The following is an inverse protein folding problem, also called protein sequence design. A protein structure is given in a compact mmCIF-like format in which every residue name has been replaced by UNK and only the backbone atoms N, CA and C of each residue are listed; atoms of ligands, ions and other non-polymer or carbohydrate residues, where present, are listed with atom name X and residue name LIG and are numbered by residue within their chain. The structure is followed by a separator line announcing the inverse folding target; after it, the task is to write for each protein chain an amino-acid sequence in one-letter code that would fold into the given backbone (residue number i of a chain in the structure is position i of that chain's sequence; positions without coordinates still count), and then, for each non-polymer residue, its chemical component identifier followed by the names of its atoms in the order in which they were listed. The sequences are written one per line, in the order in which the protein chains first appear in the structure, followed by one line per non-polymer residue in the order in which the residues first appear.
data_IF_060959326175
#
_entry.id   IF_060959326175
#
_cell.length_a   1.000
_cell.length_b   1.000
_cell.length_c   1.000
_cell.angle_alpha   90.00
_cell.angle_beta   90.00
_cell.angle_gamma   90.00
#
_symmetry.space_group_name_H-M   'P 1'
#
loop_
_entity.id
_entity.type
_entity.pdbx_description
1 polymer ?
#
# COMPACT_ATOMS: atom_id res chain seq x y z
N UNK A 1 2.58 -21.88 16.23
CA UNK A 1 2.63 -21.90 15.11
C UNK A 1 2.21 -20.32 14.65
N UNK A 2 3.13 -19.59 13.61
CA UNK A 2 2.54 -18.23 13.24
C UNK A 2 2.06 -18.38 11.51
N UNK A 3 0.89 -17.56 11.51
CA UNK A 3 0.02 -18.05 10.59
C UNK A 3 -0.16 -16.86 9.73
N UNK A 4 0.83 -16.45 8.19
CA UNK A 4 0.81 -15.46 7.39
C UNK A 4 -0.22 -16.06 6.29
N UNK A 5 -1.17 -14.15 5.78
CA UNK A 5 -2.50 -14.50 5.28
C UNK A 5 -1.73 -12.54 4.43
N UNK A 6 -2.49 -13.67 2.86
CA UNK A 6 -2.52 -12.04 2.00
C UNK A 6 -3.82 -12.26 1.86
N UNK A 7 -4.03 -10.69 2.41
CA UNK A 7 -5.52 -9.88 2.47
C UNK A 7 -5.26 -8.80 1.31
N UNK A 8 -4.96 -8.75 0.12
CA UNK A 8 -4.60 -7.85 -0.50
C UNK A 8 -5.93 -6.31 -0.43
N UNK A 9 -7.11 -7.24 -0.76
CA UNK A 9 -8.55 -6.74 -0.27
C UNK A 9 -8.56 -5.47 0.83
N UNK A 10 -7.56 -5.34 1.82
CA UNK A 10 -7.59 -4.34 3.30
C UNK A 10 -7.98 -3.25 3.06
N UNK A 11 -7.67 -2.22 2.32
CA UNK A 11 -8.03 -1.24 2.24
C UNK A 11 -9.96 -1.32 1.60
N UNK A 12 -10.12 -1.79 1.04
CA UNK A 12 -11.65 -1.93 0.57
C UNK A 12 -12.54 -2.99 1.85
N UNK A 13 -11.74 -3.30 2.75
CA UNK A 13 -12.26 -4.05 4.20
C UNK A 13 -12.25 -2.91 5.24
N UNK A 14 -11.27 -1.99 5.12
CA UNK A 14 -11.18 -0.66 6.12
C UNK A 14 -11.61 0.34 5.48
N UNK A 15 -12.19 0.47 4.01
CA UNK A 15 -13.42 1.94 3.76
C UNK A 15 -14.79 0.53 4.07
N UNK A 16 -15.63 -0.38 3.82
CA UNK A 16 -16.68 -1.18 4.23
C UNK A 16 -16.31 -1.49 5.89
N UNK A 17 -15.75 -1.42 6.93
CA UNK A 17 -15.42 -1.70 8.16
C UNK A 17 -16.40 -2.60 8.52
N UNK A 18 -16.78 -3.59 8.05
CA UNK A 18 -17.71 -4.81 8.43
C UNK A 18 -16.69 -6.05 8.30
N UNK A 19 -17.06 -6.78 9.93
CA UNK A 19 -16.71 -8.29 10.01
C UNK A 19 -17.05 -9.14 8.67
N UNK A 20 -18.34 -9.33 8.36
CA UNK A 20 -17.98 -10.00 6.95
C UNK A 20 -17.98 -9.83 6.05
N UNK A 21 -17.16 -8.28 5.96
CA UNK A 21 -16.84 -7.88 4.27
C UNK A 21 -16.19 -8.74 3.42
N UNK A 22 -17.13 -9.12 2.32
CA UNK A 22 -16.29 -9.45 0.88
C UNK A 22 -16.17 -9.22 -0.12
N UNK A 23 -14.69 -9.07 -0.24
CA UNK A 23 -13.90 -8.71 -1.86
C UNK A 23 -14.50 -8.55 -2.96
N UNK A 24 -14.54 -7.58 -3.57
CA UNK A 24 -15.00 -7.69 -5.00
C UNK A 24 -14.24 -9.16 -5.30
N UNK A 25 -15.09 -9.40 -7.28
CA UNK A 25 -14.15 -10.49 -7.87
C UNK A 25 -12.97 -10.48 -7.86
N UNK A 26 -12.43 -9.56 -8.63
CA UNK A 26 -10.80 -9.41 -8.84
C UNK A 26 -10.00 -9.32 -7.59
N UNK A 27 -10.45 -8.77 -6.19
CA UNK A 27 -10.01 -8.84 -5.29
C UNK A 27 -9.61 -10.83 -4.72
N UNK A 28 -10.73 -11.34 -4.66
CA UNK A 28 -10.68 -12.41 -4.83
C UNK A 28 -9.75 -13.71 -5.24
N UNK A 29 -9.65 -12.87 -6.89
CA UNK A 29 -8.85 -13.46 -7.64
C UNK A 29 -7.33 -13.11 -7.39
N UNK A 30 -7.15 -11.83 -6.95
CA UNK A 30 -5.72 -11.57 -6.45
C UNK A 30 -5.01 -12.30 -5.41
N UNK A 31 -5.92 -12.45 -4.29
CA UNK A 31 -5.74 -13.48 -2.92
C UNK A 31 -5.37 -14.94 -3.17
N UNK A 32 -6.48 -15.23 -4.26
CA UNK A 32 -6.20 -16.64 -4.80
C UNK A 32 -5.23 -17.15 -5.28
N UNK A 33 -4.13 -16.54 -6.40
CA UNK A 33 -3.63 -16.41 -7.20
C UNK A 33 -2.28 -15.96 -6.53
N UNK A 34 -2.62 -14.91 -5.51
CA UNK A 34 -0.99 -14.61 -5.14
C UNK A 34 -0.94 -14.46 -3.49
N UNK A 35 -1.89 -15.56 -2.96
CA UNK A 35 -1.69 -16.37 -1.73
C UNK A 35 -0.27 -16.57 -1.21
N UNK A 36 0.37 -17.43 -2.08
CA UNK A 36 1.66 -17.92 -1.66
C UNK A 36 2.82 -16.90 -1.39
N UNK A 37 2.21 -14.80 -1.66
CA UNK A 37 3.37 -14.42 -1.71
C UNK A 37 4.04 -14.23 -0.39
N UNK A 38 3.67 -14.29 1.07
CA UNK A 38 4.43 -14.34 2.27
C UNK A 38 5.05 -15.72 2.12
N UNK A 39 5.11 -16.86 1.67
CA UNK A 39 5.75 -17.63 1.68
C UNK A 39 7.35 -17.49 1.32
N UNK A 40 8.04 -16.04 0.57
CA UNK A 40 8.65 -15.24 0.86
C UNK A 40 9.62 -14.99 1.75
N UNK A 41 9.13 -14.57 3.01
CA UNK A 41 9.80 -14.28 4.33
C UNK A 41 9.10 -15.45 5.24
N UNK A 42 8.21 -16.24 5.38
CA UNK A 42 7.90 -17.09 6.21
C UNK A 42 9.06 -18.53 6.60
N UNK A 43 9.19 -18.40 7.97
CA UNK A 43 10.14 -19.08 8.66
C UNK A 43 10.22 -20.52 8.99
N UNK A 44 10.90 -21.47 9.43
CA UNK A 44 10.94 -22.89 9.52
C UNK A 44 9.60 -22.81 10.59
N UNK A 45 8.82 -23.88 10.54
CA UNK A 45 7.32 -24.12 11.63
C UNK A 45 6.02 -22.51 11.45
N UNK A 46 6.38 -21.89 10.40
CA UNK A 46 5.57 -20.93 10.14
C UNK A 46 4.53 -21.77 8.89
N UNK A 47 3.55 -20.91 8.68
CA UNK A 47 2.41 -21.14 7.79
C UNK A 47 2.04 -20.24 6.82
N UNK A 48 1.99 -20.63 6.05
CA UNK A 48 1.45 -19.86 4.91
C UNK A 48 -0.34 -19.80 4.32
N UNK A 49 -1.13 -19.08 4.81
CA UNK A 49 -2.80 -19.56 4.52
C UNK A 49 -3.21 -19.38 2.88
N UNK A 50 -3.39 -20.64 2.41
CA UNK A 50 -3.69 -20.26 0.87
C UNK A 50 -4.89 -21.06 0.39
N UNK A 51 -5.64 -20.78 -0.97
CA UNK A 51 -6.68 -21.66 -1.01
C UNK A 51 -6.65 -22.94 -1.34
N UNK A 52 -5.08 -23.21 -2.24
CA UNK A 52 -5.12 -24.11 -3.35
C UNK A 52 -3.82 -24.49 -3.02
N UNK A 53 -3.08 -25.40 -2.09
CA UNK A 53 -1.37 -25.89 -2.13
C UNK A 53 -1.01 -26.06 -3.20
N UNK A 54 -1.58 -26.91 -3.78
CA UNK A 54 -0.81 -27.36 -4.76
C UNK A 54 -0.71 -26.01 -6.28
N UNK A 55 -1.71 -25.11 -6.31
CA UNK A 55 -1.39 -23.90 -7.35
C UNK A 55 -0.45 -23.29 -6.46
N UNK A 56 -0.30 -23.01 -5.19
CA UNK A 56 0.94 -21.94 -4.56
C UNK A 56 1.99 -22.69 -4.45
N UNK A 57 2.29 -24.11 -4.38
CA UNK A 57 3.38 -24.89 -4.53
C UNK A 57 3.63 -25.28 -6.14
N UNK A 58 3.25 -24.80 -7.17
CA UNK A 58 3.64 -24.50 -8.26
C UNK A 58 4.13 -23.04 -8.65
N UNK A 59 3.35 -22.17 -8.08
CA UNK A 59 3.71 -20.77 -8.22
C UNK A 59 4.83 -20.48 -7.75
N UNK A 60 5.20 -20.54 -6.10
CA UNK A 60 6.26 -20.29 -5.65
C UNK A 60 6.98 -21.35 -5.97
N UNK A 61 7.34 -22.66 -6.77
CA UNK A 61 8.55 -22.99 -7.38
C UNK A 61 9.12 -22.78 -8.69
N UNK A 62 8.00 -21.66 -9.46
CA UNK A 62 8.77 -20.94 -10.52
C UNK A 62 9.09 -19.95 -9.83
N UNK A 63 9.87 -19.89 -8.59
CA UNK A 63 10.73 -18.65 -8.37
C UNK A 63 12.30 -19.03 -7.96
N UNK A 64 11.99 -20.57 -8.21
CA UNK A 64 13.19 -21.49 -7.84
C UNK A 64 13.97 -21.17 -6.35
N UNK A 65 13.12 -20.35 -5.10
CA UNK A 65 13.68 -20.18 -4.33
C UNK A 65 13.05 -21.37 -2.85
N UNK A 66 13.98 -22.02 -2.06
CA UNK A 66 13.91 -22.38 -1.45
C UNK A 66 12.29 -22.04 -0.38
N UNK A 67 11.67 -22.77 0.19
CA UNK A 67 10.46 -23.05 0.47
C UNK A 67 11.06 -23.45 1.97
N UNK A 68 10.53 -22.57 2.78
CA UNK A 68 11.02 -22.80 4.49
C UNK A 68 10.40 -22.68 5.21
N UNK A 69 8.93 -22.59 4.98
CA UNK A 69 7.15 -22.43 5.42
C UNK A 69 6.57 -23.34 5.23
N UNK A 70 5.51 -23.51 5.67
CA UNK A 70 4.11 -24.45 4.79
C UNK A 70 3.34 -23.91 4.47
N UNK A 71 2.50 -24.26 3.18
CA UNK A 71 1.80 -24.20 2.75
C UNK A 71 0.26 -24.57 3.45
N UNK A 72 -0.80 -24.06 4.26
CA UNK A 72 -1.95 -24.21 4.99
C UNK A 72 -3.03 -23.54 4.61
N UNK A 73 -3.58 -24.97 4.44
CA UNK A 73 -5.68 -24.37 3.74
C UNK A 73 -6.38 -23.92 4.81
N UNK A 74 -7.76 -23.99 4.44
CA UNK A 74 -8.46 -23.63 5.29
C UNK A 74 -9.15 -24.73 6.16
N UNK A 75 -9.26 -25.91 5.77
CA UNK A 75 -9.94 -27.10 6.03
C UNK A 75 -8.85 -27.52 7.93
N UNK A 76 -6.98 -26.73 7.52
CA UNK A 76 -6.21 -27.49 8.64
C UNK A 76 -6.53 -26.17 9.76
N UNK A 77 -7.13 -24.80 9.46
CA UNK A 77 -7.08 -24.45 10.42
C UNK A 77 -7.58 -24.51 11.86
N UNK A 78 -8.66 -25.17 11.39
CA UNK A 78 -9.42 -25.31 13.09
C UNK A 78 -8.55 -26.14 14.01
N UNK A 79 -7.71 -27.25 13.82
CA UNK A 79 -6.74 -27.71 14.40
C UNK A 79 -5.83 -26.70 14.67
N UNK A 80 -5.29 -25.74 13.96
CA UNK A 80 -3.86 -24.99 13.97
C UNK A 80 -4.44 -23.47 15.29
N UNK A 81 -5.44 -23.27 14.92
CA UNK A 81 -6.14 -22.17 15.99
C UNK A 81 -6.18 -22.35 17.69
N UNK A 82 -6.13 -23.96 17.82
CA UNK A 82 -6.41 -24.24 18.97
C UNK A 82 -5.31 -24.33 19.93
N UNK A 83 -3.71 -24.20 19.48
CA UNK A 83 -2.70 -24.09 19.59
C UNK A 83 -2.57 -22.96 20.26
N UNK A 84 -1.84 -23.07 21.63
CA UNK A 84 -1.48 -21.70 22.70
C UNK A 84 -0.36 -21.02 21.82
N UNK A 85 0.20 -21.43 21.09
CA UNK A 85 1.29 -20.77 19.63
C UNK A 85 0.71 -20.21 19.32
N UNK A 86 -0.31 -20.37 18.83
CA UNK A 86 -1.02 -19.54 17.99
C UNK A 86 -0.98 -18.54 17.51
N UNK A 87 -0.45 -17.64 16.54
CA UNK A 87 -0.02 -16.23 15.58
C UNK A 87 -0.77 -15.85 14.69
N UNK A 88 -1.33 -14.69 14.13
CA UNK A 88 -1.66 -14.59 12.98
C UNK A 88 -1.01 -13.04 12.60
N UNK A 89 -0.09 -13.14 11.13
CA UNK A 89 0.32 -11.98 10.40
C UNK A 89 -0.15 -12.22 9.22
N UNK A 90 -1.36 -10.79 8.97
CA UNK A 90 -1.92 -10.48 7.70
C UNK A 90 -1.34 -9.75 7.42
N UNK A 91 -1.36 -9.64 5.62
CA UNK A 91 -0.54 -8.41 4.93
C UNK A 91 -0.91 -7.29 5.83
N UNK A 92 -2.04 -6.87 5.88
CA UNK A 92 -2.90 -5.81 7.01
C UNK A 92 -4.26 -6.16 8.22
N UNK A 93 -4.06 -5.56 9.21
CA UNK A 93 -5.07 -5.91 9.73
C UNK A 93 -6.34 -4.87 9.63
N UNK A 94 -7.43 -5.78 9.73
CA UNK A 94 -8.88 -5.21 9.27
C UNK A 94 -10.03 -6.12 10.25
N UNK A 95 -11.34 -5.30 10.24
CA UNK A 95 -12.19 -6.30 10.60
C UNK A 95 -12.58 -7.47 9.91
N UNK A 96 -12.42 -7.55 8.46
CA UNK A 96 -12.76 -8.60 8.02
C UNK A 96 -11.97 -9.95 8.14
N UNK A 97 -10.70 -9.55 8.26
CA UNK A 97 -9.74 -10.83 8.99
C UNK A 97 -9.87 -11.32 10.13
N UNK A 98 -10.03 -10.43 11.26
CA UNK A 98 -10.28 -10.78 12.75
C UNK A 98 -11.47 -11.59 12.40
N UNK A 99 -12.59 -10.91 11.68
CA UNK A 99 -13.71 -11.69 11.67
C UNK A 99 -13.96 -13.25 11.18
N UNK A 100 -12.54 -13.00 9.96
CA UNK A 100 -12.88 -14.67 9.37
C UNK A 100 -11.95 -15.66 10.77
N UNK A 101 -10.84 -14.84 11.02
CA UNK A 101 -10.49 -15.92 11.84
C UNK A 101 -11.05 -16.26 13.49
N UNK A 102 -11.68 -15.46 13.84
CA UNK A 102 -12.73 -15.66 15.17
C UNK A 102 -13.72 -16.92 14.87
N UNK A 103 -14.66 -16.70 13.69
CA UNK A 103 -14.94 -17.72 12.76
C UNK A 103 -14.84 -19.20 12.36
N UNK A 104 -13.48 -19.19 12.37
CA UNK A 104 -12.60 -20.22 12.62
C UNK A 104 -12.07 -20.49 13.88
N UNK A 105 -12.61 -19.96 15.04
CA UNK A 105 -12.27 -20.45 16.27
C UNK A 105 -11.01 -19.70 16.83
N UNK A 106 -10.32 -18.81 15.99
CA UNK A 106 -9.14 -18.71 17.14
C UNK A 106 -9.59 -17.71 17.98
N UNK A 107 -8.62 -17.95 19.37
CA UNK A 107 -9.31 -17.07 20.46
C UNK A 107 -8.92 -15.64 20.76
N UNK A 108 -10.08 -15.00 21.14
CA UNK A 108 -9.87 -13.49 20.88
C UNK A 108 -9.12 -12.62 21.38
N UNK A 109 -8.38 -13.48 22.26
CA UNK A 109 -7.09 -12.71 23.21
C UNK A 109 -5.57 -12.73 22.44
N UNK A 110 -6.03 -13.69 21.25
CA UNK A 110 -5.01 -13.60 20.42
C UNK A 110 -5.01 -12.56 19.08
N UNK A 111 -6.39 -12.27 19.12
CA UNK A 111 -6.52 -10.95 18.45
C UNK A 111 -6.56 -9.52 18.55
N UNK A 112 -6.09 -8.62 17.38
CA UNK A 112 -6.18 -7.15 18.03
C UNK A 112 -8.02 -6.73 18.02
N UNK A 113 -7.87 -5.49 19.21
CA UNK A 113 -9.36 -5.39 19.48
C UNK A 113 -9.85 -4.41 18.75
N UNK A 114 -11.28 -4.08 19.01
CA UNK A 114 -11.98 -3.00 18.79
C UNK A 114 -11.07 -1.69 18.12
N UNK A 115 -9.89 -1.16 19.59
CA UNK A 115 -9.64 0.11 19.77
C UNK A 115 -8.41 0.13 18.89
N UNK A 116 -7.60 -0.90 18.84
CA UNK A 116 -6.57 -0.84 17.65
C UNK A 116 -6.80 -1.17 16.15
N UNK A 117 -8.16 -1.73 15.83
CA UNK A 117 -8.16 -1.78 14.62
C UNK A 117 -9.13 -0.66 14.49
N UNK A 118 -9.76 0.26 15.17
CA UNK A 118 -10.23 1.85 14.68
C UNK A 118 -8.72 2.56 14.53
N UNK A 119 -8.26 2.37 15.59
CA UNK A 119 -6.94 2.98 15.17
C UNK A 119 -5.78 2.60 13.37
N UNK A 120 -5.96 1.60 13.06
CA UNK A 120 -5.47 1.29 12.02
C UNK A 120 -6.06 1.63 10.76
N UNK A 121 -7.65 1.62 10.86
CA UNK A 121 -7.95 2.24 10.02
C UNK A 121 -8.51 3.90 9.63
N UNK A 122 -8.64 4.36 10.91
CA UNK A 122 -8.36 5.71 10.94
C UNK A 122 -6.82 6.67 10.72
N UNK A 123 -6.13 6.12 10.77
CA UNK A 123 -4.57 6.16 10.46
C UNK A 123 -4.50 5.74 9.07
N UNK A 124 -4.84 4.66 8.29
CA UNK A 124 -5.00 5.04 7.03
C UNK A 124 -5.92 5.39 6.18
N UNK A 125 -6.23 6.08 6.86
CA UNK A 125 -7.49 7.46 6.05
C UNK A 125 -6.04 8.36 5.43
N UNK A 126 -6.37 8.67 4.48
CA UNK A 126 -5.64 9.49 3.68
C UNK A 126 -5.55 10.65 3.86
N UNK A 127 -6.76 11.68 4.59
CA UNK A 127 -6.49 12.76 5.22
C UNK A 127 -5.69 12.51 6.40
N UNK A 128 -5.27 11.37 7.11
CA UNK A 128 -4.84 11.55 8.45
C UNK A 128 -3.37 11.48 8.03
N UNK A 129 -2.70 11.11 6.82
CA UNK A 129 -1.44 11.35 6.31
C UNK A 129 -1.03 12.40 5.34
N UNK A 130 -2.05 12.96 5.05
CA UNK A 130 -2.58 14.48 4.57
C UNK A 130 -1.95 15.20 5.46
N UNK A 131 -2.49 15.20 6.75
CA UNK A 131 -2.58 16.39 7.71
C UNK A 131 -1.11 15.92 8.79
N UNK A 132 -0.71 14.80 9.09
CA UNK A 132 0.11 14.33 9.91
C UNK A 132 1.65 13.94 9.27
N UNK A 133 1.67 13.75 7.77
CA UNK A 133 2.90 13.51 7.05
C UNK A 133 2.94 14.28 5.93
N UNK A 134 2.47 14.86 5.50
CA UNK A 134 2.47 15.52 4.50
C UNK A 134 2.73 16.75 4.76
N UNK A 135 1.74 17.40 5.81
CA UNK A 135 2.38 18.66 5.79
C UNK A 135 3.31 19.09 6.62
N UNK A 136 3.87 18.35 7.33
CA UNK A 136 5.29 18.80 8.05
C UNK A 136 6.40 18.30 7.13
N UNK A 137 6.31 17.09 6.32
CA UNK A 137 7.22 17.19 5.32
C UNK A 137 7.18 17.99 4.00
N UNK A 138 6.81 18.91 4.05
CA UNK A 138 6.82 19.97 2.63
C UNK A 138 7.35 20.71 3.24
N UNK A 139 7.63 20.78 4.56
CA UNK A 139 8.62 22.12 5.09
C UNK A 139 9.85 21.85 4.99
N UNK A 140 10.39 20.17 4.17
CA UNK A 140 11.89 20.42 4.11
C UNK A 140 12.26 20.59 2.92
N UNK A 141 13.48 21.22 2.29
CA UNK A 141 13.42 22.07 1.46
C UNK A 141 13.44 21.28 0.42
N UNK A 142 13.29 21.45 -0.97
CA UNK A 142 13.61 20.65 -2.18
C UNK A 142 11.79 19.87 -2.12
N UNK A 143 10.81 19.81 -1.29
CA UNK A 143 9.72 19.08 -1.75
C UNK A 143 8.39 19.99 -1.64
N UNK A 144 7.36 19.71 -2.22
CA UNK A 144 6.06 20.04 -2.63
C UNK A 144 4.94 19.04 -2.52
N UNK A 145 3.75 19.49 -1.90
CA UNK A 145 2.82 18.63 -1.90
C UNK A 145 1.49 19.65 -1.23
N UNK A 146 0.36 19.47 -1.73
CA UNK A 146 -0.77 20.27 -1.23
C UNK A 146 -1.71 18.45 -0.81
N UNK A 147 -2.79 18.84 -0.24
CA UNK A 147 -3.75 18.06 0.28
C UNK A 147 -4.90 18.75 1.14
N UNK A 148 -6.02 18.75 0.36
CA UNK A 148 -7.72 19.31 1.48
C UNK A 148 -8.72 18.11 1.29
N UNK A 149 -9.38 18.06 2.06
CA UNK A 149 -10.41 17.15 3.05
C UNK A 149 -11.36 17.77 2.46
N UNK A 150 -12.27 17.12 1.66
CA UNK A 150 -13.48 18.01 1.43
C UNK A 150 -14.30 16.67 1.65
N UNK A 151 -15.34 17.85 1.84
CA UNK A 151 -17.11 16.69 2.23
C UNK A 151 -18.43 17.06 1.90
N UNK A 152 -17.91 18.04 0.77
CA UNK A 152 -19.55 18.73 0.17
C UNK A 152 -18.75 18.54 -1.50
N UNK A 153 -19.79 18.47 -2.35
CA UNK A 153 -19.63 19.09 -3.69
C UNK A 153 -18.87 20.67 -3.88
N UNK A 154 -19.74 21.09 -3.01
CA UNK A 154 -19.24 22.63 -3.35
C UNK A 154 -18.03 22.73 -3.12
N UNK A 155 -16.71 21.94 -1.91
CA UNK A 155 -15.48 22.02 -1.77
C UNK A 155 -14.67 21.74 -2.76
N UNK A 156 -15.59 20.40 -3.61
CA UNK A 156 -14.82 19.52 -4.94
C UNK A 156 -14.63 20.81 -5.85
N UNK A 157 -15.50 21.49 -5.92
CA UNK A 157 -16.25 22.51 -7.19
C UNK A 157 -15.08 23.95 -6.94
N UNK A 158 -14.91 24.21 -5.43
CA UNK A 158 -13.83 25.49 -5.11
C UNK A 158 -12.75 25.29 -5.56
N UNK A 159 -12.28 23.70 -4.82
CA UNK A 159 -10.56 23.25 -4.90
C UNK A 159 -10.63 22.98 -6.58
N UNK A 160 -11.36 22.65 -7.64
CA UNK A 160 -11.18 22.36 -8.65
C UNK A 160 -10.83 23.87 -9.47
N UNK A 161 -12.19 25.03 -8.70
CA UNK A 161 -11.77 26.26 -10.03
C UNK A 161 -10.91 26.78 -9.79
N UNK A 162 -10.19 26.70 -8.21
CA UNK A 162 -8.88 27.61 -7.79
C UNK A 162 -7.75 26.94 -8.24
N UNK A 163 -7.55 25.56 -8.70
CA UNK A 163 -6.71 24.46 -9.48
C UNK A 163 -6.41 24.34 -10.74
N UNK A 164 -7.64 24.34 -11.22
CA UNK A 164 -8.07 24.27 -12.88
C UNK A 164 -7.70 22.82 -12.91
N UNK A 165 -6.58 21.87 -12.17
CA UNK A 165 -6.56 20.60 -12.38
C UNK A 165 -6.22 20.10 -11.37
N UNK A 166 -6.59 18.89 -11.06
CA UNK A 166 -6.72 18.35 -9.63
C UNK A 166 -6.92 16.81 -9.71
N UNK A 167 -6.51 16.06 -8.57
CA UNK A 167 -6.90 14.71 -8.12
C UNK A 167 -7.41 14.41 -7.65
N UNK A 168 -8.62 13.66 -6.95
CA UNK A 168 -9.54 13.21 -6.33
C UNK A 168 -9.54 11.57 -5.83
N UNK A 169 -9.19 11.94 -4.43
CA UNK A 169 -9.05 10.22 -3.96
C UNK A 169 -9.99 10.17 -2.87
N UNK A 170 -10.33 8.78 -2.81
CA UNK A 170 -11.10 8.25 -1.96
C UNK A 170 -10.49 7.84 -0.59
N UNK A 171 -11.06 8.11 0.45
CA UNK A 171 -10.27 7.86 1.78
C UNK A 171 -9.56 7.11 1.86
N UNK A 172 -10.65 5.47 1.74
CA UNK A 172 -9.92 3.96 1.42
C UNK A 172 -9.80 3.39 0.34
N UNK A 173 -8.78 3.25 -0.89
CA UNK A 173 -9.10 2.52 -1.80
C UNK A 173 -7.54 1.89 -2.25
N UNK A 174 -8.15 0.79 -3.21
CA UNK A 174 -6.78 -0.10 -3.75
C UNK A 174 -6.70 0.22 -4.96
N UNK A 175 -5.48 0.01 -5.66
CA UNK A 175 -5.06 -0.33 -6.81
C UNK A 175 -5.21 0.79 -8.12
N UNK A 176 -5.29 2.14 -7.19
CA UNK A 176 -5.92 3.63 -8.33
C UNK A 176 -7.25 3.29 -8.41
N UNK A 177 -8.01 2.21 -7.76
CA UNK A 177 -9.60 2.12 -8.40
C UNK A 177 -10.31 3.76 -7.80
N UNK A 178 -9.56 4.20 -6.73
CA UNK A 178 -10.49 5.21 -6.03
C UNK A 178 -9.93 6.86 -6.09
N UNK A 179 -9.01 6.38 -7.26
CA UNK A 179 -8.34 8.12 -7.72
C UNK A 179 -9.19 8.51 -9.26
N UNK A 180 -9.28 9.94 -9.25
CA UNK A 180 -9.61 10.40 -10.46
C UNK A 180 -9.06 11.57 -10.63
N UNK A 181 -8.61 11.95 -11.69
CA UNK A 181 -7.61 13.14 -12.44
C UNK A 181 -9.19 14.20 -13.12
N UNK A 182 -9.29 14.95 -12.69
CA UNK A 182 -10.31 16.43 -13.27
C UNK A 182 -9.22 17.36 -13.63
N UNK A 183 -9.66 18.18 -14.58
CA UNK A 183 -9.49 19.11 -15.29
C UNK A 183 -10.72 20.12 -15.61
N UNK A 184 -11.01 21.41 -15.24
CA UNK A 184 -11.83 22.38 -15.62
C UNK A 184 -11.28 22.45 -17.31
N UNK A 185 -10.84 22.20 -18.03
CA UNK A 185 -10.63 22.80 -19.44
C UNK A 185 -9.74 23.85 -19.62
N UNK A 186 -9.28 24.40 -19.20
CA UNK A 186 -8.95 25.71 -19.04
C UNK A 186 -7.06 25.49 -19.44
N UNK A 187 -6.83 24.13 -19.41
CA UNK A 187 -5.26 24.37 -19.85
C UNK A 187 -4.78 23.96 -20.96
N UNK A 188 -5.97 23.39 -21.98
CA UNK A 188 -5.79 23.20 -22.90
C UNK A 188 -5.62 21.81 -23.16
N UNK A 189 -5.38 20.70 -22.29
CA UNK A 189 -5.41 19.47 -21.88
C UNK A 189 -6.30 18.75 -23.23
N UNK A 190 -6.49 18.19 -23.93
CA UNK A 190 -7.65 17.57 -24.63
C UNK A 190 -7.83 16.18 -24.79
N UNK A 191 -7.39 15.69 -23.04
CA UNK A 191 -7.82 14.55 -22.66
C UNK A 191 -8.10 14.84 -20.89
N UNK A 192 -8.78 15.87 -20.48
CA UNK A 192 -9.38 15.85 -18.88
C UNK A 192 -10.77 16.17 -18.93
N UNK A 193 -11.58 15.11 -18.31
CA UNK A 193 -13.05 14.98 -18.30
C UNK A 193 -12.88 15.95 -17.15
N UNK A 194 -14.10 16.93 -17.75
CA UNK A 194 -14.48 18.16 -16.83
C UNK A 194 -15.55 17.44 -16.10
N UNK A 195 -15.92 18.33 -14.64
CA UNK A 195 -17.10 17.75 -14.06
C UNK A 195 -18.22 17.27 -14.13
N UNK A 196 -18.58 16.32 -15.10
CA UNK A 196 -19.38 15.01 -15.49
C UNK A 196 -20.09 15.06 -14.03
N UNK A 197 -21.72 14.43 -15.16
CA UNK A 197 -23.04 13.61 -14.12
C UNK A 197 -22.04 12.49 -13.08
N UNK A 198 -21.24 11.76 -14.01
CA UNK A 198 -21.03 10.20 -13.54
C UNK A 198 -19.88 11.06 -12.57
N UNK A 199 -18.74 11.69 -12.52
CA UNK A 199 -18.15 12.28 -12.08
C UNK A 199 -18.35 12.77 -10.37
N UNK A 200 -19.70 13.47 -10.72
CA UNK A 200 -20.46 14.38 -9.63
C UNK A 200 -20.70 13.05 -8.58
N UNK A 201 -21.48 12.00 -9.00
CA UNK A 201 -22.39 10.90 -8.92
C UNK A 201 -21.09 9.93 -7.32
N UNK A 202 -20.04 9.67 -8.63
CA UNK A 202 -18.89 9.21 -7.58
C UNK A 202 -18.22 9.82 -6.43
N UNK A 203 -18.24 11.31 -7.09
CA UNK A 203 -17.64 12.16 -5.74
C UNK A 203 -18.62 12.01 -4.31
N UNK A 204 -20.40 12.25 -4.69
CA UNK A 204 -21.32 12.12 -3.84
C UNK A 204 -21.12 11.04 -3.01
N UNK A 205 -21.24 9.54 -3.86
CA UNK A 205 -20.90 8.26 -3.33
C UNK A 205 -20.05 8.54 -2.13
N UNK A 206 -18.88 9.03 -2.47
CA UNK A 206 -17.59 8.31 -2.06
C UNK A 206 -17.78 9.10 -0.19
N UNK A 207 -17.99 10.49 -0.61
CA UNK A 207 -18.50 11.02 0.36
C UNK A 207 -19.27 11.00 1.53
N UNK A 208 -20.55 9.99 1.04
CA UNK A 208 -21.67 9.36 1.33
C UNK A 208 -21.14 8.37 2.30
N UNK A 209 -20.40 6.96 1.86
CA UNK A 209 -19.77 6.24 2.40
C UNK A 209 -18.77 6.17 3.28
N UNK A 210 -17.79 7.59 2.53
CA UNK A 210 -16.88 7.17 3.14
C UNK A 210 -16.26 8.25 4.71
N UNK A 211 -16.93 9.47 4.36
CA UNK A 211 -17.33 10.97 5.32
C UNK A 211 -16.26 11.76 4.67
N UNK A 212 -15.87 11.31 3.29
CA UNK A 212 -14.75 12.73 2.86
C UNK A 212 -14.21 11.99 1.31
N UNK A 213 -13.77 13.06 0.67
CA UNK A 213 -12.98 12.57 -0.87
C UNK A 213 -11.64 13.65 -0.53
N UNK A 214 -10.39 13.32 -0.79
CA UNK A 214 -9.28 13.98 -1.21
C UNK A 214 -9.23 14.57 -2.00
N UNK A 215 -8.78 15.54 -2.25
CA UNK A 215 -8.74 16.84 -3.11
C UNK A 215 -6.78 17.50 -3.10
N UNK A 216 -5.76 17.09 -4.49
CA UNK A 216 -5.06 17.31 -4.49
C UNK A 216 -4.55 17.98 -5.60
N UNK A 217 -3.77 19.02 -6.02
CA UNK A 217 -3.37 19.56 -7.18
C UNK A 217 -2.62 18.17 -8.20
N UNK A 218 -2.92 18.44 -9.14
CA UNK A 218 -2.07 17.86 -10.04
C UNK A 218 -0.93 17.75 -10.28
N UNK A 219 -0.04 17.00 -9.92
CA UNK A 219 1.38 17.09 -10.30
C UNK A 219 2.15 16.24 -11.51
N UNK A 220 2.97 17.25 -12.17
CA UNK A 220 3.91 16.21 -13.66
C UNK A 220 4.62 14.89 -12.92
N UNK A 221 4.18 14.37 -12.59
CA UNK A 221 4.85 13.22 -12.34
C UNK A 221 5.91 12.68 -12.87
N UNK A 222 7.46 12.72 -12.85
CA UNK A 222 8.94 12.01 -13.50
C UNK A 222 8.94 10.32 -12.97
N UNK A 223 8.70 9.99 -11.45
CA UNK A 223 9.23 9.12 -10.69
C UNK A 223 8.29 8.46 -9.77
N UNK A 224 7.41 6.72 -9.92
CA UNK A 224 6.85 6.71 -7.78
C UNK A 224 8.09 6.31 -7.30
N UNK A 225 8.26 6.25 -6.15
CA UNK A 225 9.47 5.70 -5.31
C UNK A 225 8.17 5.34 -3.98
N UNK A 226 8.96 4.43 -2.58
CA UNK A 226 8.56 4.59 -1.60
C UNK A 226 9.74 4.52 -0.59
N UNK A 227 9.47 4.47 0.66
CA UNK A 227 10.11 4.20 1.89
C UNK A 227 9.34 3.16 2.66
N UNK A 228 9.53 2.10 3.39
CA UNK A 228 9.30 0.66 3.96
C UNK A 228 9.79 1.15 5.11
N UNK A 229 8.93 0.78 6.29
CA UNK A 229 9.23 0.73 7.53
C UNK A 229 8.73 -0.61 8.25
N UNK A 230 9.38 -0.47 9.25
CA UNK A 230 8.70 -1.34 10.35
C UNK A 230 8.17 -0.83 11.94
N UNK A 231 6.99 -1.13 12.25
CA UNK A 231 7.25 -0.29 13.93
C UNK A 231 6.78 -1.27 14.88
N UNK A 232 7.55 -1.33 16.20
CA UNK A 232 7.27 -2.78 16.89
C UNK A 232 6.05 -2.51 17.74
N UNK A 233 5.57 -1.80 17.77
CA UNK A 233 4.22 -0.99 18.81
C UNK A 233 4.69 -0.59 20.19
N UNK A 234 5.75 -0.33 20.26
CA UNK A 234 6.54 -0.60 21.51
C UNK A 234 7.79 1.22 21.59
N UNK A 235 7.19 1.59 20.04
CA UNK A 235 8.44 3.09 20.36
C UNK A 235 9.34 2.67 19.37
N UNK A 236 9.38 1.64 18.72
CA UNK A 236 11.09 1.56 17.61
C UNK A 236 10.11 1.79 16.44
N UNK A 237 10.77 2.44 15.95
CA UNK A 237 11.02 2.13 14.10
C UNK A 237 11.63 2.12 13.30
N UNK A 238 11.47 1.38 12.58
CA UNK A 238 12.69 1.00 11.67
C UNK A 238 12.29 0.85 10.65
N UNK A 239 13.52 2.21 9.59
CA UNK A 239 13.36 1.75 7.99
C UNK A 239 14.05 0.63 7.73
N UNK A 240 13.36 0.44 6.72
CA UNK A 240 12.96 -0.85 5.69
C UNK A 240 14.37 -0.68 4.55
N UNK A 241 13.94 0.02 4.07
CA UNK A 241 14.31 0.39 2.52
C UNK A 241 13.87 1.34 1.87
N UNK A 242 14.66 1.75 0.86
CA UNK A 242 13.71 2.61 -0.57
C UNK A 242 13.18 2.05 -1.71
N UNK A 243 11.91 1.91 -1.98
CA UNK A 243 11.09 0.79 -3.18
C UNK A 243 11.19 2.03 -4.44
N UNK A 244 11.61 1.50 -5.10
CA UNK A 244 11.10 1.78 -7.04
C UNK A 244 10.24 1.32 -7.69
N UNK A 245 8.92 2.03 -7.89
CA UNK A 245 8.24 1.16 -8.45
C UNK A 245 7.58 1.83 -9.52
N UNK A 246 6.48 1.00 -10.59
CA UNK A 246 6.29 1.62 -11.89
C UNK A 246 4.63 1.72 -11.63
N UNK A 247 3.94 2.40 -11.74
CA UNK A 247 2.90 2.78 -12.29
C UNK A 247 1.84 2.85 -13.68
N UNK A 248 1.24 2.18 -13.98
CA UNK A 248 0.23 3.02 -15.46
C UNK A 248 -1.10 2.88 -14.90
N UNK A 249 -1.26 4.44 -15.30
CA UNK A 249 -3.06 4.86 -15.18
C UNK A 249 -3.17 4.93 -13.41
N UNK A 250 -2.28 4.74 -12.53
CA UNK A 250 -2.28 5.02 -11.34
C UNK A 250 -2.18 3.35 -11.02
N UNK A 251 -2.21 2.49 -11.65
CA UNK A 251 -2.16 1.00 -10.98
C UNK A 251 -1.11 0.54 -10.77
N UNK A 252 -0.60 -0.07 -10.12
CA UNK A 252 0.89 -0.74 -9.91
C UNK A 252 0.70 -1.64 -10.96
N UNK A 253 2.49 -1.59 -11.52
CA UNK A 253 2.78 -2.57 -12.18
C UNK A 253 4.17 -3.47 -12.08
N UNK A 254 5.00 -3.29 -11.01
CA UNK A 254 6.26 -3.83 -10.99
C UNK A 254 7.26 -2.90 -9.59
N UNK A 255 8.13 -3.50 -9.12
CA UNK A 255 8.87 -2.80 -8.63
C UNK A 255 10.58 -3.51 -9.09
N UNK A 256 11.14 -2.03 -9.10
CA UNK A 256 12.90 -2.42 -9.47
C UNK A 256 13.46 -3.50 -7.93
N UNK A 257 13.82 -4.37 -9.04
CA UNK A 257 14.76 -5.58 -7.78
C UNK A 257 16.47 -4.47 -7.82
N UNK A 258 17.14 -3.80 -6.70
CA UNK A 258 18.21 -3.59 -6.83
C UNK A 258 18.60 -3.24 -5.42
N UNK A 259 20.16 -3.32 -4.86
CA UNK A 259 20.30 -2.39 -3.56
C UNK A 259 20.06 -1.00 -3.22
N UNK A 260 20.01 -0.50 -2.04
CA UNK A 260 19.58 0.85 -1.80
C UNK A 260 20.55 1.79 -2.58
N UNK A 261 21.78 1.41 -2.65
CA UNK A 261 22.94 2.47 -3.61
C UNK A 261 22.45 2.44 -5.15
N UNK A 262 22.29 1.95 -5.98
CA UNK A 262 21.80 1.41 -7.47
C UNK A 262 20.28 2.22 -7.08
N UNK A 263 19.49 2.28 -6.68
CA UNK A 263 18.29 2.85 -6.60
C UNK A 263 18.35 4.37 -6.21
N UNK A 264 19.35 4.60 -5.03
CA UNK A 264 20.17 5.76 -4.77
C UNK A 264 20.40 6.69 -6.54
N UNK A 265 21.61 6.10 -6.77
CA UNK A 265 22.11 6.50 -7.79
C UNK A 265 20.82 6.94 -9.43
N UNK A 266 20.24 6.09 -9.55
CA UNK A 266 19.05 6.33 -10.52
C UNK A 266 17.95 7.43 -10.45
N UNK A 267 18.21 7.57 -8.76
CA UNK A 267 17.07 8.83 -8.31
C UNK A 267 18.43 10.35 -8.07
N UNK A 268 19.36 9.95 -8.20
CA UNK A 268 20.26 11.17 -8.28
C UNK A 268 20.52 11.54 -9.41
N UNK A 269 20.10 10.90 -10.67
CA UNK A 269 19.84 12.04 -11.84
C UNK A 269 18.81 12.73 -11.93
N UNK A 270 18.06 13.11 -10.93
CA UNK A 270 16.88 13.53 -11.00
C UNK A 270 16.81 14.82 -9.68
N UNK A 271 17.43 14.80 -8.64
CA UNK A 271 17.51 15.03 -7.56
C UNK A 271 18.41 14.83 -6.89
N UNK A 272 19.11 16.06 -5.94
CA UNK A 272 20.05 15.96 -5.08
C UNK A 272 19.72 14.70 -3.92
N UNK A 273 19.94 13.78 -3.59
CA UNK A 273 20.15 12.55 -2.80
C UNK A 273 20.03 13.43 -1.52
N UNK A 274 20.50 14.17 -0.45
CA UNK A 274 20.48 15.08 1.02
C UNK A 274 18.70 14.70 0.87
N UNK A 275 18.03 15.38 -0.05
CA UNK A 275 16.48 15.77 0.11
C UNK A 275 16.04 14.23 0.33
N UNK A 276 16.20 12.70 0.12
CA UNK A 276 15.57 11.85 0.60
C UNK A 276 16.20 11.42 1.64
N UNK A 277 17.37 12.00 2.75
CA UNK A 277 17.78 11.79 3.63
C UNK A 277 17.13 12.81 4.73
N UNK A 278 17.10 13.86 4.34
CA UNK A 278 15.82 14.87 5.30
C UNK A 278 14.79 14.20 5.06
N UNK A 279 13.94 14.32 4.22
CA UNK A 279 12.96 13.19 4.32
C UNK A 279 12.27 12.15 4.92
N UNK A 280 13.40 11.18 4.78
CA UNK A 280 13.73 10.01 5.80
C UNK A 280 13.83 10.26 7.17
N UNK A 281 14.42 10.88 7.66
CA UNK A 281 14.48 11.35 9.09
C UNK A 281 13.53 11.97 9.38
N UNK A 282 12.61 13.11 8.90
CA UNK A 282 11.37 13.35 9.20
C UNK A 282 10.39 12.44 9.57
N UNK A 283 10.44 11.37 8.37
CA UNK A 283 9.43 10.44 8.32
C UNK A 283 9.02 9.79 9.15
N UNK A 284 10.32 9.54 10.02
CA UNK A 284 11.25 8.66 10.78
C UNK A 284 10.81 9.40 12.57
N UNK A 285 11.07 10.58 12.40
CA UNK A 285 10.29 11.28 13.40
C UNK A 285 8.71 11.47 13.88
N UNK A 286 8.33 11.34 12.53
CA UNK A 286 6.69 11.70 12.61
C UNK A 286 6.09 10.64 13.02
N UNK A 287 7.10 9.13 12.85
CA UNK A 287 6.46 8.01 12.92
C UNK A 287 6.39 7.77 14.26
N UNK A 288 7.30 8.06 15.17
CA UNK A 288 7.96 7.53 16.26
C UNK A 288 7.26 8.06 17.28
N UNK A 289 6.88 9.65 16.94
CA UNK A 289 5.40 10.44 17.77
C UNK A 289 3.91 10.14 17.74
N UNK A 290 4.15 9.85 16.03
CA UNK A 290 2.81 9.50 16.67
C UNK A 290 1.72 7.72 16.41
N UNK A 291 2.40 7.13 15.71
CA UNK A 291 1.91 5.37 15.66
C UNK A 291 2.78 4.37 16.55
N UNK A 292 4.09 4.72 16.30
CA UNK A 292 5.22 3.92 16.96
C UNK A 292 4.86 2.68 18.54
N UNK A 293 4.19 3.67 18.99
CA UNK A 293 3.41 3.00 20.41
C UNK A 293 2.07 1.99 20.50
N UNK A 294 1.43 1.84 19.42
CA UNK A 294 0.43 1.32 18.86
C UNK A 294 0.35 0.65 18.14
N UNK A 295 0.74 0.85 16.56
CA UNK A 295 1.02 0.36 15.29
C UNK A 295 2.37 -1.02 15.67
N UNK A 296 1.81 -1.91 15.45
CA UNK A 296 2.88 -3.46 15.01
C UNK A 296 3.08 -3.81 13.83
N UNK A 297 3.66 -3.66 13.05
CA UNK A 297 3.47 -4.19 11.34
C UNK A 297 4.51 -3.54 10.42
N UNK A 298 4.51 -3.93 9.17
CA UNK A 298 5.40 -2.72 8.29
C UNK A 298 4.54 -1.82 7.42
N UNK A 299 4.65 -1.16 7.24
CA UNK A 299 4.13 0.34 6.32
C UNK A 299 4.88 0.88 5.32
N UNK A 300 4.55 1.40 4.52
CA UNK A 300 5.12 2.18 2.89
C UNK A 300 4.45 3.27 3.27
N UNK A 301 5.29 4.57 2.87
CA UNK A 301 4.81 5.62 2.51
C UNK A 301 5.25 6.44 0.93
N UNK A 302 4.31 6.72 0.14
CA UNK A 302 4.65 6.24 -1.13
C UNK A 302 4.97 7.78 -1.74
N UNK A 303 5.47 8.22 -2.70
CA UNK A 303 6.09 9.52 -2.71
C UNK A 303 6.57 9.38 -4.31
N UNK A 304 6.71 10.84 -5.19
CA UNK A 304 6.79 10.62 -6.40
C UNK A 304 7.88 12.05 -6.74
N UNK A 305 8.83 11.73 -7.61
CA UNK A 305 8.97 12.78 -8.03
C UNK A 305 8.51 13.78 -9.00
N UNK A 306 8.70 14.58 -8.89
CA UNK A 306 7.48 15.64 -9.57
C UNK A 306 8.71 16.66 -10.14
N UNK A 307 7.99 17.10 -11.73
CA UNK A 307 8.26 18.38 -12.51
C UNK A 307 7.77 19.89 -12.23
N UNK A 308 8.23 20.85 -11.26
CA UNK A 308 7.23 21.67 -11.15
C UNK A 308 7.64 23.00 -12.21
N UNK A 309 7.91 22.73 -13.37
CA UNK A 309 8.15 23.64 -14.78
C UNK A 309 9.64 24.48 -14.11
N UNK A 310 9.98 25.03 -12.80
CA UNK A 310 11.14 25.79 -12.50
C UNK A 310 12.45 24.47 -12.14
N UNK A 311 11.69 23.26 -11.51
CA UNK A 311 13.07 22.50 -11.21
C UNK A 311 12.09 21.08 -10.52
N UNK A 312 13.05 20.07 -10.84
CA UNK A 312 12.48 18.41 -9.84
C UNK A 312 12.46 18.76 -8.01
N UNK A 313 11.30 18.28 -8.36
CA UNK A 313 10.83 18.41 -6.06
C UNK A 313 10.39 16.89 -5.67
N UNK A 314 10.25 16.64 -4.58
CA UNK A 314 9.80 15.53 -3.77
C UNK A 314 8.79 15.34 -3.90
N UNK A 315 7.21 15.03 -4.08
CA UNK A 315 6.52 14.85 -3.13
C UNK A 315 6.39 14.05 -1.88
N UNK A 316 6.82 14.45 -0.96
CA UNK A 316 6.92 13.27 0.31
C UNK A 316 5.89 12.47 0.86
N UNK A 317 4.90 12.75 0.45
CA UNK A 317 3.54 11.77 1.11
C UNK A 317 2.33 11.80 0.22
N UNK A 318 2.41 10.64 -0.76
CA UNK A 318 1.13 10.44 -1.47
C UNK A 318 0.15 9.74 -1.14
N UNK A 319 0.43 8.99 -0.27
CA UNK A 319 0.07 7.76 0.51
C UNK A 319 0.79 6.95 1.51
N UNK A 320 0.12 6.98 2.76
CA UNK A 320 0.86 6.06 3.51
C UNK A 320 0.04 4.14 4.15
N UNK A 321 0.73 3.23 3.62
CA UNK A 321 -0.13 2.37 3.54
C UNK A 321 0.19 1.51 4.73
N UNK A 322 -0.50 1.77 5.85
CA UNK A 322 -0.70 0.79 6.91
C UNK A 322 -0.67 -0.69 7.50
N UNK A 323 0.26 -1.30 6.17
CA UNK A 323 0.04 -2.84 5.83
C UNK A 323 1.62 -3.56 5.07
N UNK A 324 1.58 -4.68 5.16
CA UNK A 324 2.90 -4.98 4.25
C UNK A 324 2.50 -4.18 2.83
N UNK A 325 3.55 -4.05 1.42
CA UNK A 325 3.48 -2.98 0.52
C UNK A 325 4.52 -4.36 -0.44
N UNK A 326 3.64 -3.86 -1.88
CA UNK A 326 4.76 -4.57 -2.89
C UNK A 326 6.00 -4.02 -2.61
N UNK A 327 6.23 -2.53 -2.63
CA UNK A 327 7.92 -1.97 -1.77
C UNK A 327 8.43 -3.05 -1.29
N UNK A 328 7.93 -3.88 -0.01
CA UNK A 328 8.78 -4.62 0.94
C UNK A 328 8.85 -6.10 0.19
N UNK A 329 7.89 -6.42 -0.92
CA UNK A 329 8.22 -7.52 -1.24
C UNK A 329 9.12 -7.80 -2.06
N UNK A 330 9.50 -6.41 -2.81
CA UNK A 330 10.67 -6.39 -3.55
C UNK A 330 11.86 -6.48 -3.15
N UNK A 331 11.89 -5.34 -2.02
CA UNK A 331 12.99 -5.53 -0.82
C UNK A 331 13.65 -6.96 -0.42
N UNK A 332 12.11 -7.77 0.04
CA UNK A 332 12.80 -8.82 1.03
C UNK A 332 13.23 -10.02 -0.67
N UNK A 333 12.74 -10.18 -1.22
CA UNK A 333 13.12 -10.68 -2.80
C UNK A 333 13.80 -10.19 -3.16
N UNK A 334 14.71 -9.18 -2.74
CA UNK A 334 16.13 -9.05 -3.71
C UNK A 334 17.52 -9.85 -3.01
N UNK A 335 16.62 -9.23 -1.05
CA UNK A 335 17.35 -9.82 -0.18
C UNK A 335 17.80 -11.44 -0.30
N UNK A 336 16.72 -12.04 -0.44
CA UNK A 336 16.96 -13.46 -0.45
C UNK A 336 17.42 -14.11 -1.68
N UNK A 337 17.07 -13.18 -2.43
CA UNK A 337 17.81 -14.22 -4.15
C UNK A 337 19.06 -14.14 -4.59
N UNK A 338 19.21 -15.43 -4.94
CA UNK A 338 20.51 -15.75 -5.33
C UNK A 338 20.94 -15.82 -6.99
N UNK A 339 19.59 -15.21 -7.49
CA UNK A 339 19.78 -15.10 -9.33
C UNK A 339 19.68 -13.24 -9.37
N UNK A 340 20.25 -13.08 -10.46
CA UNK A 340 20.31 -11.78 -11.12
C UNK A 340 18.95 -10.89 -11.40
N UNK A 341 17.75 -10.75 -10.47
CA UNK A 341 17.02 -10.54 -10.99
C UNK A 341 16.95 -8.78 -11.05
N UNK A 342 16.20 -8.18 -12.08
CA UNK A 342 16.32 -6.92 -12.23
C UNK A 342 15.04 -6.39 -11.68
N UNK A 343 13.40 -7.05 -12.23
CA UNK A 343 12.42 -6.14 -11.74
C UNK A 343 11.62 -6.79 -11.04
N UNK A 344 10.53 -6.44 -10.96
CA UNK A 344 9.33 -7.91 -10.26
C UNK A 344 8.11 -7.67 -10.82
N UNK A 345 6.98 -7.85 -11.53
CA UNK A 345 5.74 -7.59 -12.05
C UNK A 345 4.50 -8.32 -11.48
N UNK A 346 3.46 -7.60 -11.13
CA UNK A 346 2.43 -8.48 -11.51
C UNK A 346 1.37 -8.33 -12.72
N UNK A 347 1.92 -9.68 -13.61
CA UNK A 347 0.44 -9.52 -14.61
C UNK A 347 -0.52 -10.48 -14.37
N UNK A 348 -1.27 -10.14 -15.22
CA UNK A 348 -2.63 -11.39 -15.67
C UNK A 348 -3.10 -11.42 -16.99
N UNK A 349 -2.45 -13.40 -16.67
CA UNK A 349 -2.69 -13.37 -17.82
C UNK A 349 -3.21 -14.77 -17.94
N UNK A 350 -4.41 -15.08 -18.99
CA UNK A 350 -4.68 -16.55 -18.84
C UNK A 350 -6.44 -16.25 -18.02
N UNK A 351 -6.99 -15.28 -17.42
CA UNK A 351 -7.52 -15.06 -16.28
C UNK A 351 -6.91 -15.28 -14.96
N UNK A 352 -5.46 -15.56 -14.92
CA UNK A 352 -4.83 -15.50 -13.40
C UNK A 352 -3.49 -14.49 -13.30
N UNK A 353 -3.79 -13.69 -11.65
CA UNK A 353 -2.71 -13.31 -11.36
C UNK A 353 -1.11 -14.42 -11.40
N UNK A 354 -0.04 -13.29 -11.54
CA UNK A 354 1.28 -13.95 -11.47
C UNK A 354 2.57 -13.09 -11.29
N UNK A 355 2.98 -13.84 -10.44
CA UNK A 355 4.38 -12.72 -10.04
C UNK A 355 5.48 -13.31 -11.43
N UNK A 356 5.89 -12.18 -12.14
CA UNK A 356 7.28 -12.54 -12.78
C UNK A 356 8.19 -11.53 -12.57
N UNK A 357 9.23 -12.14 -12.68
CA UNK A 357 10.56 -11.67 -12.27
C UNK A 357 11.25 -11.86 -13.80
N UNK A 358 12.36 -10.53 -14.16
CA UNK A 358 13.05 -9.91 -15.36
C UNK A 358 14.18 -10.19 -14.74
N UNK A 359 15.15 -10.64 -15.51
CA UNK A 359 16.46 -11.25 -15.64
C UNK A 359 17.38 -9.74 -15.79
N UNK A 360 18.74 -9.88 -14.93
CA UNK A 360 19.80 -8.55 -15.42
C UNK A 360 20.19 -8.96 -16.29
N UNK A 361 20.00 -8.53 -17.79
CA UNK A 361 20.72 -8.61 -19.13
C UNK A 361 22.09 -8.61 -18.78
#
# INVERSE_FOLDING_TARGET
MRIHVFNPEHDLALASNLDNFTAPHAGRELRHDLGFLPALWAGEGEGVLVEDRSAAEYAFGKLGLPLKGSFVTPDELPQLVSDPSFSLQPWGWDRAVRGEFLRLGAPAQGLPDDSYLNFVRQTSHRSWAAEHLLRPLRKVQGTVGEAETGRTLSEVRRFLSVRHHIVLKAPWSSSGRGVRYVSDGTDGAASTFGFTPQLQGWVEHVINRQGAILMEPYYNKVMDFGMEWHCDGKGNVRYCGLSLFKTLKGAYTGNLLADEEEKREKMGQYLNLSILDDVKQKIQELLLTSISNVYCGYLGVDMMIVNTGDSLCVHPCVEMNLRMTMGWVALHLHEISTKPWSDMRISFKNGRYGLELGMKQ
#
